data_IF_359913588064
#
_entry.id   IF_359913588064
#
_cell.length_a   1.000
_cell.length_b   1.000
_cell.length_c   1.000
_cell.angle_alpha   90.00
_cell.angle_beta   90.00
_cell.angle_gamma   90.00
#
_symmetry.space_group_name_H-M   'P 1'
#
loop_
_entity.id
_entity.type
_entity.pdbx_description
1 polymer ?
#
# COMPACT_ATOMS: atom_id res chain seq x y z
N UNK A 1 31.16 -1.79 14.22
CA UNK A 1 29.79 -2.47 13.70
C UNK A 1 28.56 -2.42 14.99
N UNK A 2 27.76 -1.76 14.42
CA UNK A 2 26.69 -1.76 14.63
C UNK A 2 25.35 -2.49 13.52
N UNK A 3 25.21 -3.17 14.72
CA UNK A 3 23.55 -4.07 14.68
C UNK A 3 22.37 -3.58 14.16
N UNK A 4 22.14 -2.07 14.70
CA UNK A 4 20.96 -1.47 15.02
C UNK A 4 21.00 -0.55 13.44
N UNK A 5 19.82 -1.07 13.17
CA UNK A 5 19.02 -0.51 11.98
C UNK A 5 19.04 1.04 12.17
N UNK A 6 19.01 2.21 11.32
CA UNK A 6 18.32 4.09 11.68
C UNK A 6 17.36 3.47 11.47
N UNK A 7 16.35 4.42 12.14
CA UNK A 7 14.88 4.24 11.98
C UNK A 7 14.41 4.85 10.93
N UNK A 8 15.31 5.57 10.08
CA UNK A 8 15.41 5.55 8.30
C UNK A 8 15.32 4.55 7.78
N UNK A 9 16.29 3.54 8.12
CA UNK A 9 16.57 2.27 7.19
C UNK A 9 15.33 1.39 7.68
N UNK A 10 14.90 1.32 8.28
CA UNK A 10 13.48 0.50 8.89
C UNK A 10 12.66 1.23 8.04
N UNK A 11 12.20 2.27 8.03
CA UNK A 11 10.76 3.03 7.48
C UNK A 11 11.07 2.59 6.68
N UNK A 12 12.69 2.99 5.50
CA UNK A 12 12.63 2.38 3.82
C UNK A 12 12.12 1.13 3.56
N UNK A 13 12.15 0.22 4.54
CA UNK A 13 12.15 -1.33 4.25
C UNK A 13 10.53 -1.20 4.62
N UNK A 14 10.23 -0.55 5.53
CA UNK A 14 8.67 -1.12 5.47
C UNK A 14 7.48 -0.38 4.85
N UNK A 15 8.14 1.31 4.49
CA UNK A 15 7.91 1.77 3.25
C UNK A 15 7.26 0.87 1.76
N UNK A 16 8.73 0.61 1.18
CA UNK A 16 8.43 -0.39 0.16
C UNK A 16 7.97 -2.09 0.68
N UNK A 17 7.77 -2.67 1.70
CA UNK A 17 6.90 -3.55 1.62
C UNK A 17 5.16 -3.40 1.83
N UNK A 18 5.46 -2.00 2.69
CA UNK A 18 3.55 -1.80 2.16
C UNK A 18 3.15 -0.89 1.29
N UNK A 19 3.96 -0.74 0.62
CA UNK A 19 3.25 -0.27 -1.17
C UNK A 19 2.96 -1.82 -2.01
N UNK A 20 3.93 -2.80 -2.07
CA UNK A 20 4.20 -3.97 -2.56
C UNK A 20 2.50 -4.45 -1.71
N UNK A 21 2.39 -4.71 -0.58
CA UNK A 21 1.25 -5.32 0.04
C UNK A 21 0.22 -5.00 -0.02
N UNK A 22 0.11 -3.03 -0.71
CA UNK A 22 -0.92 -2.53 -0.56
C UNK A 22 -1.44 -2.69 -1.97
N UNK A 23 -0.63 -2.73 -3.06
CA UNK A 23 -0.58 -3.14 -4.69
C UNK A 23 -0.89 -4.23 -4.85
N UNK A 24 -0.73 -5.62 -3.94
CA UNK A 24 -1.42 -6.27 -4.19
C UNK A 24 -2.91 -6.91 -3.84
N UNK A 25 -2.59 -6.01 -2.29
CA UNK A 25 -4.52 -6.30 -2.07
C UNK A 25 -5.33 -5.52 -2.84
N UNK A 26 -4.75 -4.71 -3.88
CA UNK A 26 -5.79 -3.37 -4.68
C UNK A 26 -6.02 -4.68 -5.49
N UNK A 27 -4.94 -5.27 -6.27
CA UNK A 27 -4.95 -6.12 -7.52
C UNK A 27 -6.14 -7.47 -7.27
N UNK A 28 -6.05 -8.36 -5.97
CA UNK A 28 -6.82 -9.00 -5.45
C UNK A 28 -8.26 -8.87 -4.84
N UNK A 29 -8.21 -7.73 -4.16
CA UNK A 29 -9.64 -7.13 -4.69
C UNK A 29 -10.35 -6.78 -5.64
N UNK A 30 -9.59 -5.68 -6.88
CA UNK A 30 -10.32 -5.86 -8.11
C UNK A 30 -10.53 -7.09 -8.73
N UNK A 31 -10.01 -8.66 -8.42
CA UNK A 31 -10.77 -9.54 -9.41
C UNK A 31 -11.95 -9.90 -8.51
N UNK A 32 -12.36 -9.70 -7.46
CA UNK A 32 -13.42 -9.99 -6.49
C UNK A 32 -14.77 -9.29 -6.36
N UNK A 33 -14.42 -7.98 -6.95
CA UNK A 33 -15.10 -6.34 -6.89
C UNK A 33 -16.33 -6.82 -7.98
N UNK A 34 -17.22 -6.10 -7.93
CA UNK A 34 -18.01 -5.81 -9.46
C UNK A 34 -17.12 -5.33 -10.12
N UNK A 35 -17.90 -4.96 -11.36
CA UNK A 35 -17.05 -4.43 -12.72
C UNK A 35 -16.62 -3.34 -11.96
N UNK A 36 -17.74 -2.67 -12.03
CA UNK A 36 -17.30 -0.81 -11.85
C UNK A 36 -16.43 -0.56 -10.92
N UNK A 37 -16.43 -1.22 -9.75
CA UNK A 37 -15.48 -1.29 -8.69
C UNK A 37 -14.02 -1.79 -8.95
N UNK A 38 -14.05 -2.82 -9.54
CA UNK A 38 -13.24 -3.66 -10.15
C UNK A 38 -12.21 -2.90 -10.80
N UNK A 39 -12.67 -2.50 -11.78
CA UNK A 39 -12.20 -1.25 -12.73
C UNK A 39 -11.50 0.23 -11.73
N UNK A 40 -11.84 0.07 -10.97
CA UNK A 40 -11.32 1.53 -10.00
C UNK A 40 -10.29 1.07 -9.25
N UNK A 41 -10.00 -0.40 -8.70
CA UNK A 41 -9.35 -0.73 -7.43
C UNK A 41 -8.15 -1.41 -8.54
N UNK A 42 -8.22 -1.93 -9.79
CA UNK A 42 -7.06 -2.63 -10.63
C UNK A 42 -6.43 -1.38 -10.94
N UNK A 43 -6.93 0.47 -11.72
CA UNK A 43 -6.36 1.39 -11.86
C UNK A 43 -5.07 1.67 -10.33
N UNK A 44 -5.96 1.42 -9.47
CA UNK A 44 -5.11 1.93 -7.94
C UNK A 44 -4.00 0.87 -7.73
N UNK A 45 -4.60 -0.20 -7.94
CA UNK A 45 -3.01 -1.43 -8.23
C UNK A 45 -2.04 -0.82 -8.95
N UNK A 46 -2.44 -0.57 -10.64
CA UNK A 46 -1.38 -0.31 -11.23
C UNK A 46 -0.62 0.88 -11.05
N UNK A 47 -1.24 2.21 -10.79
CA UNK A 47 -0.55 3.32 -9.81
C UNK A 47 0.07 3.16 -9.13
N UNK A 48 -0.13 2.07 -7.95
CA UNK A 48 0.66 1.84 -6.50
C UNK A 48 2.20 0.88 -7.12
N UNK A 49 1.84 0.36 -7.87
CA UNK A 49 3.04 -0.26 -8.54
C UNK A 49 4.01 0.51 -9.29
N UNK A 50 3.75 1.82 -9.77
CA UNK A 50 4.75 2.46 -10.49
C UNK A 50 5.75 2.58 -9.33
N UNK A 51 5.33 3.06 -8.41
CA UNK A 51 6.39 3.41 -7.20
C UNK A 51 7.41 2.36 -6.40
N UNK A 52 7.02 1.39 -6.67
CA UNK A 52 7.64 0.29 -6.61
C UNK A 52 9.48 0.36 -6.70
N UNK A 53 9.39 0.32 -8.10
CA UNK A 53 11.05 0.61 -8.59
C UNK A 53 11.44 1.83 -7.36
N UNK A 54 11.16 2.89 -7.10
CA UNK A 54 11.56 4.08 -6.62
C UNK A 54 11.76 3.69 -5.14
N UNK A 55 10.59 2.94 -4.62
CA UNK A 55 10.85 2.45 -3.14
C UNK A 55 12.13 1.54 -2.90
N UNK A 56 12.01 0.90 -4.20
CA UNK A 56 13.13 -0.21 -3.75
C UNK A 56 15.00 0.70 -4.18
N UNK A 57 14.63 1.85 -4.65
CA UNK A 57 16.05 2.20 -5.07
C UNK A 57 16.19 3.34 -3.56
N UNK A 58 14.99 3.53 -2.78
CA UNK A 58 15.00 4.18 -1.78
C UNK A 58 16.19 3.51 -0.31
N UNK A 59 15.63 1.93 -0.75
CA UNK A 59 15.98 1.05 0.21
C UNK A 59 17.74 0.87 0.53
N UNK A 60 17.54 0.97 -1.45
CA UNK A 60 19.19 0.54 -1.23
C UNK A 60 20.30 1.35 -1.45
N UNK A 61 19.31 2.91 -1.16
CA UNK A 61 20.66 3.96 -1.24
C UNK A 61 21.02 4.59 0.07
N UNK A 62 19.53 3.68 1.34
CA UNK A 62 20.04 3.73 2.57
C UNK A 62 20.99 2.43 2.98
N UNK A 63 21.34 1.67 2.55
CA UNK A 63 22.53 0.34 2.54
C UNK A 63 21.26 -0.78 2.67
N UNK A 64 20.29 -0.78 2.91
CA UNK A 64 19.19 -2.41 3.14
C UNK A 64 18.96 -3.12 1.82
N UNK A 65 19.11 -4.08 1.94
CA UNK A 65 18.46 -5.15 1.26
C UNK A 65 16.85 -4.95 0.50
N UNK A 66 16.08 -4.79 -0.29
CA UNK A 66 15.02 -4.80 -0.78
C UNK A 66 14.16 -6.03 -0.29
N UNK A 67 13.35 -5.93 0.40
CA UNK A 67 12.07 -7.14 0.70
C UNK A 67 11.38 -7.17 -0.12
N UNK A 68 10.71 -8.60 -0.17
CA UNK A 68 9.35 -8.85 -0.45
C UNK A 68 8.34 -9.11 0.56
N UNK A 69 6.94 -8.98 0.10
CA UNK A 69 5.74 -9.28 1.61
C UNK A 69 6.25 -10.64 1.37
N UNK A 70 5.71 -10.75 2.83
CA UNK A 70 5.70 -12.68 3.48
C UNK A 70 4.72 -13.42 2.85
N UNK A 71 5.19 -14.23 1.71
CA UNK A 71 3.61 -15.41 0.92
C UNK A 71 2.82 -15.85 2.02
N UNK A 72 3.07 -16.12 3.37
CA UNK A 72 2.23 -16.88 3.94
C UNK A 72 1.58 -16.07 4.87
N UNK A 73 2.16 -14.46 5.16
CA UNK A 73 0.83 -13.53 5.18
C UNK A 73 -0.17 -13.47 4.66
N UNK A 74 0.23 -12.97 3.10
CA UNK A 74 -0.49 -12.95 2.19
C UNK A 74 -1.49 -13.60 1.84
N UNK A 75 -1.00 -15.08 1.77
CA UNK A 75 -1.87 -16.02 1.19
C UNK A 75 -2.96 -16.66 2.71
N UNK A 76 -2.28 -16.11 4.04
CA UNK A 76 -3.38 -16.37 4.92
C UNK A 76 -4.23 -15.31 4.76
N UNK A 77 -4.41 -14.01 4.64
CA UNK A 77 -4.95 -13.18 4.46
C UNK A 77 -6.32 -13.44 2.93
N UNK A 78 -5.29 -13.70 1.84
CA UNK A 78 -6.31 -14.34 0.91
C UNK A 78 -7.20 -15.63 1.44
N UNK A 79 -6.62 -17.07 2.19
CA UNK A 79 -7.59 -17.90 2.08
C UNK A 79 -8.04 -18.26 3.81
N UNK A 80 -7.35 -17.45 4.69
CA UNK A 80 -7.70 -17.34 5.72
C UNK A 80 -9.45 -16.90 6.26
N UNK A 81 -9.97 -16.17 5.20
CA UNK A 81 -11.30 -15.41 5.10
C UNK A 81 -11.19 -14.73 5.30
N UNK A 82 -10.13 -13.88 5.17
CA UNK A 82 -10.60 -11.82 5.20
C UNK A 82 -10.90 -11.76 3.76
N UNK A 83 -10.33 -12.40 3.17
CA UNK A 83 -11.13 -11.90 1.55
C UNK A 83 -12.55 -12.08 1.25
N UNK A 84 -12.67 -13.99 1.46
CA UNK A 84 -13.72 -14.99 1.60
C UNK A 84 -14.35 -14.14 2.03
N UNK A 85 -14.57 -13.90 3.33
CA UNK A 85 -16.09 -13.26 4.52
C UNK A 85 -16.34 -12.12 3.85
N UNK A 86 -15.38 -10.97 3.50
CA UNK A 86 -15.99 -9.82 2.23
C UNK A 86 -16.90 -10.00 1.24
N UNK A 87 -16.28 -11.63 0.70
CA UNK A 87 -17.47 -11.82 -0.26
C UNK A 87 -18.78 -12.14 0.23
N UNK A 88 -18.59 -12.95 1.46
CA UNK A 88 -19.86 -13.57 1.90
C UNK A 88 -20.63 -12.14 2.66
N UNK A 89 -20.67 -11.04 2.80
CA UNK A 89 -21.08 -9.49 3.48
C UNK A 89 -21.92 -8.73 2.03
N UNK A 90 -21.28 -9.24 0.70
CA UNK A 90 -22.17 -8.60 -0.60
C UNK A 90 -22.28 -6.97 -0.71
N UNK A 91 -21.53 -6.52 0.07
CA UNK A 91 -21.64 -5.04 0.10
C UNK A 91 -19.74 -4.32 -0.42
N UNK A 92 -19.97 -4.20 -1.83
CA UNK A 92 -18.71 -2.95 -2.00
C UNK A 92 -18.39 -2.18 -0.87
N UNK A 93 -19.02 -2.05 -0.39
CA UNK A 93 -18.87 -0.80 0.91
C UNK A 93 -17.82 -2.02 1.61
N UNK A 94 -17.45 -2.72 2.26
CA UNK A 94 -17.00 -3.80 3.32
C UNK A 94 -15.45 -3.86 2.19
N UNK A 95 -15.65 -4.41 1.15
CA UNK A 95 -14.44 -3.85 0.18
C UNK A 95 -13.77 -2.94 -0.13
N UNK A 96 -14.08 -1.58 -0.37
CA UNK A 96 -13.63 -0.28 -0.22
C UNK A 96 -13.32 -0.02 1.39
N UNK A 97 -13.49 -0.36 2.37
CA UNK A 97 -13.03 -0.33 3.87
C UNK A 97 -12.32 -0.46 4.14
N UNK A 98 -12.11 -1.87 3.44
CA UNK A 98 -10.39 -2.33 3.73
C UNK A 98 -9.75 -2.38 2.64
N UNK A 99 -10.10 -1.84 1.78
CA UNK A 99 -8.60 -1.27 1.31
C UNK A 99 -8.01 -0.06 1.74
N UNK A 100 -9.50 0.72 2.48
CA UNK A 100 -8.76 2.09 3.09
C UNK A 100 -7.97 1.31 4.45
N UNK A 101 -8.59 0.67 5.04
CA UNK A 101 -7.82 0.40 6.00
C UNK A 101 -6.06 -0.22 6.00
N UNK A 102 -6.12 -0.69 4.86
CA UNK A 102 -4.67 -1.19 4.30
C UNK A 102 -4.03 0.14 3.75
N UNK A 103 -4.48 1.16 3.17
CA UNK A 103 -3.90 2.49 2.57
C UNK A 103 -3.62 3.18 4.03
N UNK A 104 -4.13 3.17 5.44
CA UNK A 104 -4.44 3.98 6.43
C UNK A 104 -2.78 3.39 6.94
N UNK A 105 -2.73 2.25 7.08
CA UNK A 105 -1.06 1.43 7.64
C UNK A 105 0.11 2.42 6.74
N UNK A 106 0.09 2.50 5.63
CA UNK A 106 0.93 2.94 4.71
C UNK A 106 1.04 4.77 4.84
N UNK A 107 -0.34 5.36 4.96
CA UNK A 107 -0.40 6.69 5.08
C UNK A 107 0.19 7.24 6.86
N UNK A 108 -0.20 6.55 7.84
CA UNK A 108 0.95 6.63 9.17
C UNK A 108 2.18 6.37 9.03
N UNK A 109 2.75 5.39 8.20
CA UNK A 109 3.99 5.23 8.00
C UNK A 109 4.43 6.70 7.72
N UNK A 110 3.80 7.04 6.48
CA UNK A 110 4.51 8.10 5.75
C UNK A 110 4.26 9.86 6.39
N UNK A 111 3.63 9.77 7.20
CA UNK A 111 3.20 10.75 8.38
C UNK A 111 4.30 10.93 9.11
N UNK A 112 4.93 9.87 9.48
CA UNK A 112 5.83 9.72 10.69
C UNK A 112 7.05 9.51 10.17
N UNK A 113 7.68 9.72 8.96
CA UNK A 113 8.95 9.37 8.63
C UNK A 113 9.72 10.56 8.05
N UNK A 114 10.80 10.44 8.93
CA UNK A 114 11.60 11.53 8.96
C UNK A 114 12.82 10.88 7.94
N UNK A 115 13.01 11.08 6.88
CA UNK A 115 14.17 10.37 6.24
C UNK A 115 14.87 12.37 5.99
N UNK A 116 16.06 11.76 7.27
CA UNK A 116 17.27 13.06 7.12
C UNK A 116 18.08 12.79 6.19
N UNK A 117 18.45 13.91 5.31
CA UNK A 117 19.47 13.79 4.59
C UNK A 117 18.88 14.26 3.15
N UNK A 118 19.69 15.14 2.26
CA UNK A 118 19.86 15.82 0.80
C UNK A 118 19.07 15.12 -0.34
N UNK A 119 18.23 14.00 0.33
CA UNK A 119 17.90 13.53 -1.09
C UNK A 119 16.61 13.92 -1.31
N UNK A 120 16.42 14.92 -2.03
CA UNK A 120 15.49 15.46 -2.22
C UNK A 120 14.78 14.40 -3.63
N UNK A 121 14.86 13.52 -4.00
CA UNK A 121 14.13 12.41 -4.55
C UNK A 121 13.66 11.27 -3.46
N UNK A 122 13.99 11.03 -2.39
CA UNK A 122 12.89 10.33 -1.46
C UNK A 122 11.87 10.96 -1.14
N UNK A 123 12.25 12.18 -0.57
CA UNK A 123 11.14 13.35 0.16
C UNK A 123 9.81 13.04 -0.63
N UNK A 124 10.32 13.31 -2.47
CA UNK A 124 9.47 13.84 -3.58
C UNK A 124 8.74 12.41 -3.51
N UNK A 125 9.56 11.29 -3.26
CA UNK A 125 8.39 9.92 -3.42
C UNK A 125 7.26 9.66 -2.06
N UNK A 126 7.98 10.12 -0.85
CA UNK A 126 7.12 10.32 0.07
C UNK A 126 5.66 11.03 -0.03
N UNK A 127 6.08 12.22 -0.70
CA UNK A 127 5.12 13.47 -1.37
C UNK A 127 4.13 12.40 -2.00
N UNK A 128 4.61 12.27 -2.94
CA UNK A 128 3.77 11.96 -4.27
C UNK A 128 2.93 10.57 -3.83
N UNK A 129 3.49 9.86 -2.99
CA UNK A 129 2.81 8.47 -2.63
C UNK A 129 2.17 8.83 -0.99
N UNK A 130 1.96 9.64 -0.38
CA UNK A 130 1.09 10.67 0.62
C UNK A 130 -0.22 11.15 -0.74
N UNK A 131 0.43 11.84 -1.47
CA UNK A 131 -0.78 12.72 -2.75
C UNK A 131 -1.96 11.30 -3.25
N UNK A 132 -0.93 10.37 -3.83
CA UNK A 132 -1.61 9.11 -3.94
C UNK A 132 -2.18 8.30 -3.29
N UNK A 133 -2.01 8.10 -2.12
CA UNK A 133 -3.04 7.73 -1.10
C UNK A 133 -4.33 8.56 -0.93
N UNK A 134 -3.88 9.81 -0.50
CA UNK A 134 -5.42 10.29 -0.29
C UNK A 134 -6.21 10.88 -1.66
N UNK A 135 -5.70 10.58 -2.98
CA UNK A 135 -6.38 10.90 -3.86
C UNK A 135 -7.17 9.52 -4.35
N UNK A 136 -6.56 8.29 -3.91
CA UNK A 136 -7.23 6.84 -3.81
C UNK A 136 -8.38 7.18 -2.64
N UNK A 137 -7.95 7.94 -1.75
CA UNK A 137 -9.06 7.32 -0.63
C UNK A 137 -10.82 8.51 -0.90
N UNK A 138 -10.23 9.57 -1.19
CA UNK A 138 -11.06 10.19 -1.75
C UNK A 138 -11.99 9.72 -2.86
N UNK A 139 -11.63 9.04 -3.87
CA UNK A 139 -12.27 8.16 -4.66
C UNK A 139 -13.20 7.33 -4.40
N UNK A 140 -12.67 6.39 -3.47
CA UNK A 140 -12.97 5.27 -3.12
C UNK A 140 -14.15 5.74 -2.23
N UNK A 141 -13.71 6.91 -1.19
CA UNK A 141 -15.06 7.25 -0.54
C UNK A 141 -15.98 8.10 -1.28
N UNK A 142 -15.58 8.15 -2.13
CA UNK A 142 -17.12 8.97 -3.48
C UNK A 142 -17.71 8.12 -4.41
N UNK A 143 -17.09 6.83 -4.31
CA UNK A 143 -17.68 5.67 -4.82
C UNK A 143 -19.17 4.91 -3.41
N UNK A 144 -18.35 5.12 -2.13
CA UNK A 144 -19.59 4.46 -1.07
C UNK A 144 -20.73 5.39 -1.21
N UNK A 145 -20.98 6.82 -1.62
CA UNK A 145 -21.59 7.78 -1.38
C UNK A 145 -22.72 7.59 -2.29
N UNK A 146 -22.22 6.68 -3.41
CA UNK A 146 -23.25 6.17 -4.87
C UNK A 146 -24.30 5.21 -4.88
N UNK A 147 -23.64 4.21 -4.20
CA UNK A 147 -24.48 2.90 -4.02
C UNK A 147 -25.17 2.80 -3.11
#
# INVERSE_FOLDING_TARGET
MSIIRTEQQADAVEILKLVMETHDYYADMSEVANDDIGAVLERVAAERASFIPRAKAMVKALGELPVQPDPDKELLQKVGGGITQLLAGDSNDAVIDKCLQHDQKLADLLANTELRGDAHEHQALIEQLSQHLHATRSKLSGLKDRG
#
